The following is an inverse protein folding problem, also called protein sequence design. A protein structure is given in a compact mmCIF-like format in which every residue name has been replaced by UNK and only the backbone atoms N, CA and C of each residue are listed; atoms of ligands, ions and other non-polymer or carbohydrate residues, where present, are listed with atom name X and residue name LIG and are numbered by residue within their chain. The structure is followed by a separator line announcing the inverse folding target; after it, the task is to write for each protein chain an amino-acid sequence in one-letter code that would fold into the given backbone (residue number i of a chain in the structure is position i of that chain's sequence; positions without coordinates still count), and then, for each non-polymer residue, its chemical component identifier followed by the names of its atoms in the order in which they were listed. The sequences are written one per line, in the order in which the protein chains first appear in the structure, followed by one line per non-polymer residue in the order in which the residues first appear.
data_IF_575735021519
#
_entry.id   IF_575735021519
#
_cell.length_a   1.000
_cell.length_b   1.000
_cell.length_c   1.000
_cell.angle_alpha   90.00
_cell.angle_beta   90.00
_cell.angle_gamma   90.00
#
_symmetry.space_group_name_H-M   'P 1'
#
loop_
_entity.id
_entity.type
_entity.pdbx_description
1 polymer ?
#
# COMPACT_ATOMS: atom_id res chain seq x y z
N UNK A 1 58.28 2.79 -21.12
CA UNK A 1 57.73 3.70 -21.00
C UNK A 1 56.16 4.23 -21.14
N UNK A 2 55.51 4.83 -20.05
CA UNK A 2 54.64 4.96 -20.32
C UNK A 2 53.47 3.87 -19.80
N UNK A 3 52.44 4.68 -18.57
CA UNK A 3 51.27 3.74 -17.57
C UNK A 3 49.95 4.59 -18.34
N UNK A 4 48.84 4.32 -18.62
CA UNK A 4 47.54 4.62 -18.81
C UNK A 4 47.08 5.80 -18.82
N UNK A 5 45.86 6.75 -19.30
CA UNK A 5 44.91 7.18 -18.33
C UNK A 5 43.31 7.40 -19.63
N UNK A 6 42.54 7.04 -18.20
CA UNK A 6 41.11 7.33 -18.60
C UNK A 6 40.54 8.46 -18.48
N UNK A 7 39.93 8.89 -19.32
CA UNK A 7 38.80 9.89 -19.72
C UNK A 7 38.28 10.07 -18.87
N UNK A 8 37.37 11.48 -18.48
CA UNK A 8 36.62 11.61 -17.64
C UNK A 8 36.30 13.09 -16.92
N UNK A 9 34.95 13.59 -17.02
CA UNK A 9 34.53 14.50 -15.99
C UNK A 9 34.55 16.32 -16.91
N UNK A 10 34.08 17.41 -16.91
CA UNK A 10 32.41 16.85 -16.55
C UNK A 10 32.02 18.24 -16.92
N UNK A 11 30.72 18.34 -17.76
CA UNK A 11 29.70 19.31 -17.69
C UNK A 11 29.03 20.18 -17.25
N UNK A 12 29.74 21.91 -17.17
CA UNK A 12 28.43 22.41 -16.95
C UNK A 12 27.96 22.75 -15.88
N UNK A 13 27.88 24.35 -15.20
CA UNK A 13 27.08 24.92 -14.09
C UNK A 13 27.42 26.62 -14.27
N UNK A 14 26.47 27.19 -15.17
CA UNK A 14 26.48 28.54 -14.41
C UNK A 14 25.17 28.54 -13.36
N UNK A 15 25.82 29.84 -12.17
CA UNK A 15 24.87 30.17 -11.64
C UNK A 15 25.22 31.51 -11.11
N UNK A 16 24.61 32.86 -10.93
CA UNK A 16 24.72 34.00 -10.89
C UNK A 16 24.23 34.42 -9.64
N UNK A 17 24.94 35.09 -8.88
CA UNK A 17 24.43 35.69 -7.63
C UNK A 17 24.26 37.04 -7.72
N UNK A 18 23.56 37.65 -7.73
CA UNK A 18 23.06 39.07 -7.43
C UNK A 18 22.77 39.80 -5.73
N UNK A 19 23.65 40.56 -5.46
CA UNK A 19 23.30 41.85 -4.68
C UNK A 19 21.87 41.93 -3.82
N UNK A 20 21.83 42.58 -2.17
CA UNK A 20 22.22 44.17 -2.25
C UNK A 20 21.91 43.59 -0.42
N UNK A 21 22.81 44.56 0.28
CA UNK A 21 22.60 44.94 1.48
C UNK A 21 21.11 45.66 1.80
N UNK A 22 20.79 45.65 3.15
CA UNK A 22 20.24 46.58 4.18
C UNK A 22 20.10 45.95 5.64
N UNK A 23 20.85 47.94 5.44
CA UNK A 23 21.22 47.79 7.18
C UNK A 23 20.44 47.84 8.51
N UNK A 24 20.51 47.86 9.39
CA UNK A 24 19.57 47.99 11.35
C UNK A 24 19.64 49.22 11.52
N UNK A 25 19.36 49.60 12.45
CA UNK A 25 18.50 49.31 13.88
C UNK A 25 17.29 49.72 14.41
N UNK A 26 16.22 50.03 15.39
CA UNK A 26 16.34 50.83 16.24
C UNK A 26 14.97 50.16 17.45
N UNK A 27 15.28 50.54 18.61
CA UNK A 27 14.48 50.56 19.79
C UNK A 27 12.86 50.79 20.11
N UNK A 28 12.02 50.40 20.89
CA UNK A 28 10.50 50.71 20.50
C UNK A 28 10.00 49.80 22.10
N UNK A 29 10.50 50.59 23.50
CA UNK A 29 9.60 50.04 25.00
C UNK A 29 8.06 49.65 24.48
N UNK A 30 7.74 49.48 25.22
CA UNK A 30 7.00 49.54 26.38
C UNK A 30 6.10 48.82 27.02
N UNK A 31 5.46 48.37 28.51
CA UNK A 31 4.94 47.88 29.84
C UNK A 31 3.54 47.01 28.70
N UNK A 32 3.49 46.09 29.97
CA UNK A 32 2.71 45.53 31.29
C UNK A 32 1.26 45.71 30.68
N UNK A 33 0.32 44.45 30.59
CA UNK A 33 -0.72 45.05 30.97
C UNK A 33 -1.58 43.68 31.84
N UNK A 34 -1.41 43.90 33.22
CA UNK A 34 -2.52 43.07 34.35
C UNK A 34 -3.14 42.02 33.48
N UNK A 35 -3.56 40.72 34.94
CA UNK A 35 -4.45 39.50 34.19
C UNK A 35 -5.70 40.05 34.66
N UNK A 36 -6.78 39.95 33.76
CA UNK A 36 -8.08 39.91 34.12
C UNK A 36 -8.98 38.69 34.67
N UNK A 37 -9.09 39.05 35.91
CA UNK A 37 -9.55 37.47 36.50
C UNK A 37 -10.98 37.29 36.58
N UNK A 38 -11.34 36.62 35.70
CA UNK A 38 -12.93 36.03 35.76
C UNK A 38 -13.48 35.26 36.35
N UNK A 39 -14.32 35.73 37.50
CA UNK A 39 -14.60 35.40 38.52
C UNK A 39 -16.16 34.25 37.76
N UNK A 40 -16.21 33.60 39.27
CA UNK A 40 -17.02 32.23 38.90
C UNK A 40 -18.42 32.56 38.70
N UNK A 41 -19.16 31.92 37.79
CA UNK A 41 -20.51 31.49 38.63
C UNK A 41 -21.21 30.17 37.55
N UNK A 42 -22.28 29.34 38.05
CA UNK A 42 -22.86 28.71 37.66
C UNK A 42 -22.69 27.56 36.45
N UNK A 43 -22.57 26.65 37.11
CA UNK A 43 -23.28 25.36 36.41
C UNK A 43 -24.60 25.31 35.86
N UNK A 44 -24.69 24.91 34.77
CA UNK A 44 -25.60 24.32 34.55
C UNK A 44 -25.97 22.93 33.88
N UNK A 45 -27.21 22.60 35.09
CA UNK A 45 -27.29 20.66 34.44
C UNK A 45 -27.46 20.91 33.17
N UNK A 46 -26.83 20.50 32.29
CA UNK A 46 -27.15 20.41 31.03
C UNK A 46 -28.00 18.59 30.75
N UNK A 47 -29.04 18.72 30.92
CA UNK A 47 -29.85 17.63 30.36
C UNK A 47 -29.20 16.81 29.48
N UNK A 48 -29.72 15.51 30.08
CA UNK A 48 -29.81 14.19 29.25
C UNK A 48 -30.14 14.38 28.18
N UNK A 49 -29.41 14.23 26.69
CA UNK A 49 -29.44 14.28 25.49
C UNK A 49 -27.74 13.54 24.81
N UNK A 50 -28.07 12.01 25.10
CA UNK A 50 -27.10 10.93 24.26
C UNK A 50 -26.94 11.91 22.84
N UNK A 51 -25.79 12.49 22.73
CA UNK A 51 -25.15 13.48 21.54
C UNK A 51 -24.24 11.98 20.83
N UNK A 52 -25.17 11.52 19.96
CA UNK A 52 -24.95 11.22 18.46
C UNK A 52 -23.49 10.51 18.28
N UNK A 53 -23.98 8.95 18.70
CA UNK A 53 -22.85 7.85 18.08
C UNK A 53 -23.35 7.76 16.86
N UNK A 54 -23.51 8.85 15.94
CA UNK A 54 -23.61 8.57 14.48
C UNK A 54 -22.23 7.87 14.21
N UNK A 55 -22.14 6.67 14.08
CA UNK A 55 -21.25 6.40 12.94
C UNK A 55 -22.12 5.79 11.69
N UNK A 56 -22.19 7.23 11.01
CA UNK A 56 -22.24 6.86 9.35
C UNK A 56 -21.12 6.44 9.41
N UNK A 57 -20.67 5.24 9.10
CA UNK A 57 -19.65 4.63 8.35
C UNK A 57 -20.76 3.63 6.50
N UNK A 58 -20.59 5.33 6.38
CA UNK A 58 -21.35 4.98 4.59
C UNK A 58 -19.61 5.18 3.59
N UNK A 59 -19.41 4.43 2.71
CA UNK A 59 -18.62 4.15 1.77
C UNK A 59 -17.35 3.26 2.10
N UNK A 60 -17.07 2.40 1.05
CA UNK A 60 -17.93 1.71 0.18
C UNK A 60 -17.43 0.43 0.16
N UNK A 61 -18.24 -0.45 -0.15
CA UNK A 61 -17.85 -1.90 -0.49
C UNK A 61 -18.26 -1.89 -1.83
N UNK A 62 -17.08 -2.20 -3.03
CA UNK A 62 -16.95 -2.27 -4.16
C UNK A 62 -18.22 -3.64 -4.44
N UNK A 63 -19.41 -3.36 -4.94
CA UNK A 63 -20.73 -4.34 -4.60
C UNK A 63 -19.70 -5.60 -6.12
N UNK A 64 -19.11 -6.31 -5.46
CA UNK A 64 -19.10 -7.75 -5.94
C UNK A 64 -19.22 -8.61 -4.65
N UNK A 65 -19.50 -9.52 -4.79
CA UNK A 65 -20.66 -10.80 -4.15
C UNK A 65 -19.54 -11.93 -4.24
N UNK A 66 -18.60 -11.45 -3.39
CA UNK A 66 -17.48 -12.67 -3.18
C UNK A 66 -18.46 -13.70 -2.35
N UNK A 67 -17.59 -15.22 -2.21
CA UNK A 67 -17.79 -16.26 -1.32
C UNK A 67 -17.61 -16.32 0.44
N UNK A 68 -16.43 -15.05 0.48
CA UNK A 68 -16.57 -15.12 1.80
C UNK A 68 -17.06 -13.54 2.12
N UNK A 69 -17.96 -13.45 2.98
CA UNK A 69 -18.79 -12.54 3.25
C UNK A 69 -18.89 -12.31 4.93
N UNK A 70 -17.91 -11.19 5.31
CA UNK A 70 -17.34 -10.37 6.72
C UNK A 70 -17.56 -9.02 6.88
N UNK A 71 -17.89 -8.78 7.93
CA UNK A 71 -18.11 -7.53 8.20
C UNK A 71 -16.49 -6.57 8.47
N UNK A 72 -16.31 -5.51 7.88
CA UNK A 72 -15.09 -4.75 8.03
C UNK A 72 -14.35 -5.06 10.04
N UNK A 73 -15.52 -4.77 10.85
CA UNK A 73 -15.10 -5.15 12.35
C UNK A 73 -14.57 -7.05 12.39
N UNK A 74 -15.11 -7.83 11.65
CA UNK A 74 -14.21 -9.32 11.66
C UNK A 74 -13.36 -9.31 10.90
N UNK A 75 -12.77 -8.47 10.28
CA UNK A 75 -11.58 -8.36 9.04
C UNK A 75 -10.56 -7.27 10.22
N UNK A 76 -10.69 -6.47 10.73
CA UNK A 76 -10.25 -6.08 11.97
C UNK A 76 -9.97 -6.98 13.14
N UNK A 77 -10.73 -7.76 13.08
CA UNK A 77 -10.25 -8.28 14.39
C UNK A 77 -9.69 -9.96 14.03
N UNK A 78 -9.33 -10.36 12.53
CA UNK A 78 -8.89 -11.31 12.37
C UNK A 78 -7.19 -11.12 11.99
N UNK A 79 -7.28 -9.49 11.17
CA UNK A 79 -5.91 -9.62 10.35
C UNK A 79 -5.11 -8.72 11.39
N UNK A 80 -3.88 -8.50 11.20
CA UNK A 80 -3.34 -7.80 11.52
C UNK A 80 -3.06 -6.09 11.17
N UNK A 81 -2.72 -5.28 11.91
CA UNK A 81 -3.50 -3.91 11.67
C UNK A 81 -2.50 -3.47 10.14
N UNK A 82 -1.52 -4.01 9.49
CA UNK A 82 -0.69 -3.90 8.31
C UNK A 82 -1.55 -4.76 7.12
N UNK A 83 -2.15 -6.40 7.04
CA UNK A 83 -2.95 -6.81 6.46
C UNK A 83 -4.07 -6.01 6.35
N UNK A 84 -5.07 -5.07 7.42
CA UNK A 84 -5.61 -4.63 6.91
C UNK A 84 -5.70 -3.75 5.76
N UNK A 85 -4.76 -2.72 6.80
CA UNK A 85 -4.11 -1.67 5.58
C UNK A 85 -3.88 -1.81 4.24
N UNK A 86 -3.73 -2.83 4.15
CA UNK A 86 -2.94 -3.91 2.83
C UNK A 86 -4.37 -4.45 1.72
N UNK A 87 -4.95 -5.21 2.40
CA UNK A 87 -6.04 -6.48 2.25
C UNK A 87 -7.19 -5.18 2.17
N UNK A 88 -7.82 -4.20 3.20
CA UNK A 88 -8.92 -4.26 3.26
C UNK A 88 -8.86 -2.42 2.87
N UNK A 89 -8.15 -1.82 2.77
CA UNK A 89 -7.87 -0.50 2.83
C UNK A 89 -6.74 -0.20 1.36
N UNK A 90 -6.73 -0.97 0.48
CA UNK A 90 -5.97 -0.92 -0.82
C UNK A 90 -4.40 -0.44 -0.64
N UNK A 91 -4.15 -0.22 0.66
CA UNK A 91 -2.53 0.08 0.54
C UNK A 91 -1.37 -0.55 0.34
N UNK A 92 -0.13 -0.13 -0.05
CA UNK A 92 0.98 -0.62 -0.70
C UNK A 92 1.83 -0.58 0.64
N UNK A 93 2.33 -2.14 0.66
CA UNK A 93 3.70 -2.49 1.67
C UNK A 93 4.97 -1.48 0.97
N UNK A 94 6.58 -1.23 1.53
CA UNK A 94 7.28 -0.49 1.01
C UNK A 94 7.90 -1.18 0.13
N UNK A 95 8.71 -0.93 -1.31
CA UNK A 95 9.38 -1.64 -1.70
C UNK A 95 10.65 -2.39 -1.17
N UNK A 96 11.02 -3.76 -1.45
CA UNK A 96 12.37 -4.17 -0.66
C UNK A 96 11.66 -4.84 0.65
N UNK A 97 10.57 -4.69 0.84
CA UNK A 97 10.84 -4.97 2.76
C UNK A 97 9.82 -5.95 2.61
N UNK A 98 9.23 -6.38 1.61
CA UNK A 98 8.01 -7.72 2.01
C UNK A 98 9.18 -9.52 1.72
N UNK A 99 8.48 -9.77 3.08
CA UNK A 99 9.09 -11.13 3.48
C UNK A 99 9.27 -12.34 1.95
N UNK A 100 8.17 -12.28 1.39
CA UNK A 100 8.20 -13.03 -0.09
C UNK A 100 8.63 -12.16 -1.35
N UNK A 101 9.16 -11.11 -1.21
CA UNK A 101 9.75 -10.49 -2.08
C UNK A 101 11.17 -11.20 -2.74
N UNK A 102 12.08 -11.88 -1.81
CA UNK A 102 13.31 -12.57 -2.26
C UNK A 102 12.75 -14.13 -1.84
N UNK A 103 11.55 -14.31 -2.00
CA UNK A 103 11.35 -15.90 -1.60
C UNK A 103 11.18 -16.30 -2.64
N UNK A 104 12.23 -17.71 -3.35
CA UNK A 104 11.95 -18.33 -4.61
C UNK A 104 11.69 -20.09 -4.39
N UNK A 105 10.85 -20.42 -4.35
CA UNK A 105 10.75 -21.82 -3.43
C UNK A 105 10.47 -22.82 -4.95
N UNK A 106 11.05 -23.68 -4.68
CA UNK A 106 10.99 -24.50 -5.86
C UNK A 106 9.47 -25.27 -6.25
N UNK A 107 8.20 -25.63 -4.86
CA UNK A 107 7.46 -25.80 -5.41
C UNK A 107 6.69 -25.03 -3.94
N UNK A 108 5.13 -25.56 -3.92
CA UNK A 108 4.09 -24.82 -3.04
C UNK A 108 3.69 -23.97 -3.55
N UNK A 109 2.69 -23.38 -2.82
CA UNK A 109 1.19 -22.29 -3.41
C UNK A 109 1.48 -21.08 -2.18
N UNK A 110 0.93 -20.32 -2.81
CA UNK A 110 0.73 -18.90 -1.82
C UNK A 110 -0.68 -18.52 -1.70
N UNK A 111 -1.13 -18.29 -1.10
CA UNK A 111 -2.54 -18.35 -0.24
C UNK A 111 -2.68 -17.09 -0.14
N UNK A 112 -4.23 -16.66 0.04
CA UNK A 112 -4.42 -15.16 0.55
C UNK A 112 -4.64 -15.07 1.76
N UNK A 113 -3.44 -13.77 2.18
CA UNK A 113 -3.37 -13.37 3.61
C UNK A 113 -4.80 -13.18 4.83
N UNK A 114 -5.90 -13.31 3.86
CA UNK A 114 -6.72 -13.20 4.38
C UNK A 114 -7.95 -14.24 4.65
N UNK A 115 -8.30 -14.61 3.60
CA UNK A 115 -9.09 -16.00 3.44
C UNK A 115 -8.64 -17.04 3.58
N UNK A 116 -6.96 -17.38 3.38
CA UNK A 116 -6.67 -18.78 2.75
C UNK A 116 -6.36 -19.32 1.12
N UNK A 117 -7.14 -18.67 0.88
CA UNK A 117 -7.69 -19.04 -0.85
C UNK A 117 -6.06 -19.12 -1.66
N UNK A 118 -6.19 -20.51 -2.47
CA UNK A 118 -4.60 -20.25 -3.76
C UNK A 118 -5.05 -19.32 -4.21
N UNK A 119 -4.01 -18.72 -4.53
CA UNK A 119 -3.68 -17.65 -5.30
C UNK A 119 -2.40 -17.56 -6.18
N UNK A 120 -1.40 -18.26 -6.18
CA UNK A 120 -0.49 -18.59 -6.66
C UNK A 120 0.52 -19.59 -6.99
N UNK A 121 0.83 -20.08 -7.28
CA UNK A 121 1.75 -20.94 -7.57
C UNK A 121 3.22 -20.43 -7.50
N UNK A 122 4.21 -21.78 -6.60
CA UNK A 122 5.53 -21.34 -6.83
C UNK A 122 6.69 -21.36 -7.91
N UNK A 123 6.48 -22.17 -8.73
CA UNK A 123 6.75 -21.85 -10.41
C UNK A 123 6.31 -21.14 -11.46
N UNK A 124 5.26 -20.10 -10.37
CA UNK A 124 4.85 -19.08 -11.10
C UNK A 124 5.53 -17.65 -10.78
N UNK A 125 6.36 -17.88 -10.03
CA UNK A 125 6.96 -16.40 -9.37
C UNK A 125 8.19 -16.45 -9.80
N UNK A 126 8.58 -15.10 -9.97
CA UNK A 126 10.10 -14.59 -11.39
C UNK A 126 10.52 -13.63 -10.66
N UNK A 127 12.11 -13.13 -10.99
CA UNK A 127 12.48 -11.98 -10.32
C UNK A 127 12.25 -10.80 -11.39
N UNK A 128 11.23 -9.96 -11.05
CA UNK A 128 11.01 -8.92 -11.90
C UNK A 128 11.82 -7.66 -11.46
N UNK A 129 12.67 -7.97 -10.49
CA UNK A 129 13.24 -6.28 -9.52
C UNK A 129 12.21 -5.09 -9.15
N UNK A 130 10.90 -5.12 -9.06
CA UNK A 130 10.07 -4.36 -8.73
C UNK A 130 9.94 -4.30 -7.21
N UNK A 131 10.60 -4.82 -6.94
CA UNK A 131 10.73 -4.91 -5.23
C UNK A 131 9.29 -5.27 -4.14
N UNK A 132 8.51 -6.43 -5.12
CA UNK A 132 7.47 -6.60 -4.62
C UNK A 132 7.87 -8.43 -4.78
N UNK A 133 6.98 -9.28 -4.71
CA UNK A 133 6.35 -10.78 -5.01
C UNK A 133 5.50 -10.35 -6.92
N UNK A 134 6.34 -11.23 -7.31
CA UNK A 134 6.42 -10.94 -8.86
C UNK A 134 5.51 -12.34 -9.70
N UNK A 135 4.47 -12.40 -10.08
CA UNK A 135 4.01 -13.97 -10.67
C UNK A 135 3.59 -13.42 -12.25
N UNK A 136 4.06 -14.06 -12.88
CA UNK A 136 3.30 -14.21 -14.20
C UNK A 136 1.68 -14.97 -14.74
N UNK A 137 1.42 -15.95 -13.65
CA UNK A 137 0.14 -16.48 -13.51
C UNK A 137 -0.12 -16.69 -12.38
N UNK A 138 -1.88 -16.95 -12.20
CA UNK A 138 -2.27 -16.70 -11.09
C UNK A 138 -3.20 -18.45 -11.40
N UNK A 139 -3.48 -18.98 -9.69
CA UNK A 139 -4.52 -20.12 -9.81
C UNK A 139 -6.24 -19.22 -10.95
N UNK A 140 -6.53 -20.59 -11.70
CA UNK A 140 -7.47 -20.10 -12.67
C UNK A 140 -8.38 -19.57 -11.71
N UNK A 141 -9.09 -18.94 -11.50
CA UNK A 141 -10.28 -18.56 -11.16
C UNK A 141 -10.12 -17.54 -10.11
N UNK A 142 -8.68 -17.77 -9.24
CA UNK A 142 -8.34 -17.28 -7.79
C UNK A 142 -8.49 -15.36 -7.98
N UNK A 143 -8.05 -14.65 -8.51
CA UNK A 143 -8.03 -13.29 -9.13
C UNK A 143 -8.81 -12.71 -9.91
N UNK A 144 -9.18 -11.71 -9.39
CA UNK A 144 -10.06 -10.42 -10.32
C UNK A 144 -9.17 -9.32 -10.60
N UNK A 145 -9.31 -8.49 -11.77
CA UNK A 145 -8.96 -7.66 -11.97
C UNK A 145 -10.27 -6.47 -11.91
N UNK A 146 -9.55 -5.16 -11.61
CA UNK A 146 -10.69 -3.82 -11.33
C UNK A 146 -9.63 -3.30 -12.13
N UNK A 147 -10.58 -1.72 -12.78
CA UNK A 147 -9.99 -0.74 -12.81
C UNK A 147 -9.82 0.10 -11.82
N UNK A 148 -8.07 0.71 -11.77
CA UNK A 148 -7.57 1.56 -10.79
C UNK A 148 -6.94 2.96 -11.17
N UNK A 149 -7.88 3.99 -11.18
CA UNK A 149 -7.62 5.25 -11.70
C UNK A 149 -7.39 6.76 -10.67
N UNK A 150 -6.76 5.29 -9.68
CA UNK A 150 -6.41 6.58 -8.46
C UNK A 150 -5.05 7.44 -8.38
N UNK A 151 -5.36 8.41 -8.43
CA UNK A 151 -3.48 9.57 -8.03
C UNK A 151 -3.34 9.98 -9.60
N UNK A 152 -4.37 9.78 -10.61
CA UNK A 152 -4.47 10.15 -12.08
C UNK A 152 -3.70 9.04 -12.63
N UNK A 153 -3.28 7.75 -12.05
CA UNK A 153 -2.83 7.00 -13.23
C UNK A 153 -4.07 6.01 -13.63
N UNK A 154 -3.94 5.42 -14.90
CA UNK A 154 -4.65 3.77 -14.70
C UNK A 154 -4.26 2.39 -14.56
N UNK A 155 -4.18 2.08 -13.79
CA UNK A 155 -3.76 0.84 -13.31
C UNK A 155 -4.62 -0.44 -13.33
N UNK A 156 -4.59 -1.66 -13.39
CA UNK A 156 -5.58 -2.69 -13.03
C UNK A 156 -5.12 -3.26 -11.92
N UNK A 157 -5.90 -3.09 -10.59
CA UNK A 157 -5.59 -3.38 -9.78
C UNK A 157 -5.89 -5.23 -9.95
N UNK A 158 -5.51 -6.03 -8.90
CA UNK A 158 -5.47 -7.63 -8.57
C UNK A 158 -6.11 -7.64 -7.00
N UNK A 159 -7.73 -8.20 -7.00
CA UNK A 159 -8.18 -8.61 -6.04
C UNK A 159 -7.86 -10.24 -6.30
N UNK A 160 -8.33 -10.87 -4.65
CA UNK A 160 -8.94 -12.18 -4.54
C UNK A 160 -10.29 -11.95 -4.99
N UNK A 161 -10.61 -13.21 -5.72
CA UNK A 161 -11.84 -13.25 -6.52
C UNK A 161 -12.86 -14.19 -4.67
N UNK A 162 -12.03 -14.50 -3.88
CA UNK A 162 -13.02 -15.42 -2.65
C UNK A 162 -13.18 -14.37 -1.75
N UNK A 163 -12.49 -13.48 -1.21
CA UNK A 163 -12.99 -12.30 -0.38
C UNK A 163 -12.73 -10.89 -0.63
N UNK A 164 -12.32 -10.42 -1.98
CA UNK A 164 -11.84 -9.06 -2.55
C UNK A 164 -10.98 -8.18 -1.83
N UNK A 165 -9.78 -8.89 -1.30
CA UNK A 165 -9.10 -8.12 -0.84
C UNK A 165 -8.02 -7.87 -1.66
N UNK A 166 -7.65 -6.65 -1.85
CA UNK A 166 -6.70 -6.23 -2.28
C UNK A 166 -4.96 -6.89 -2.28
N UNK A 167 -4.75 -7.12 -3.17
CA UNK A 167 -3.26 -7.70 -3.88
C UNK A 167 -2.08 -7.22 -4.11
N UNK A 168 -2.52 -5.94 -5.18
CA UNK A 168 -1.75 -5.32 -5.84
C UNK A 168 -1.96 -4.86 -7.34
N UNK A 169 -1.23 -4.86 -7.86
CA UNK A 169 -1.21 -4.61 -9.33
C UNK A 169 -0.95 -5.45 -10.50
N UNK A 170 -2.21 -6.03 -11.94
CA UNK A 170 -1.23 -6.26 -12.83
C UNK A 170 -0.81 -5.19 -13.91
N UNK A 171 0.07 -5.88 -14.42
CA UNK A 171 1.02 -5.05 -15.69
C UNK A 171 0.85 -5.94 -16.74
N UNK A 172 0.44 -5.48 -18.11
CA UNK A 172 0.88 -6.62 -19.34
C UNK A 172 1.93 -5.81 -20.20
N UNK A 173 2.77 -6.84 -21.24
CA UNK A 173 3.18 -6.19 -21.98
C UNK A 173 5.12 -6.16 -21.57
N UNK A 174 5.28 -6.29 -20.29
CA UNK A 174 6.78 -5.48 -20.19
C UNK A 174 7.80 -6.77 -20.57
N UNK A 175 7.39 -8.11 -21.28
CA UNK A 175 8.37 -8.81 -22.21
C UNK A 175 9.57 -9.51 -21.28
N UNK A 176 9.15 -9.92 -20.04
CA UNK A 176 10.19 -10.64 -19.31
C UNK A 176 10.07 -11.97 -19.68
N UNK A 177 9.63 -12.31 -20.92
CA UNK A 177 9.41 -13.60 -21.73
C UNK A 177 8.89 -15.08 -20.91
N UNK A 178 8.00 -14.12 -19.46
CA UNK A 178 7.13 -15.42 -19.45
C UNK A 178 5.75 -15.52 -20.64
N UNK A 179 5.23 -16.55 -20.36
CA UNK A 179 4.40 -16.97 -21.43
C UNK A 179 3.54 -16.43 -21.53
N UNK A 180 2.49 -15.53 -20.47
CA UNK A 180 1.49 -14.86 -21.05
C UNK A 180 1.84 -13.19 -20.93
N UNK A 181 3.58 -13.05 -20.77
CA UNK A 181 3.56 -11.39 -21.07
C UNK A 181 3.05 -10.58 -19.76
N UNK A 182 2.22 -10.99 -18.85
CA UNK A 182 1.82 -10.27 -17.75
C UNK A 182 3.67 -10.22 -16.41
N UNK A 183 2.48 -9.41 -15.64
CA UNK A 183 3.53 -9.50 -14.68
C UNK A 183 2.16 -8.87 -13.08
N UNK A 184 2.17 -9.70 -12.31
CA UNK A 184 1.41 -9.42 -11.11
C UNK A 184 2.38 -9.22 -10.06
N UNK A 185 2.48 -7.57 -9.60
CA UNK A 185 2.86 -7.32 -8.64
C UNK A 185 2.12 -7.04 -7.34
N UNK A 186 2.27 -8.07 -6.35
CA UNK A 186 1.65 -7.96 -5.57
C UNK A 186 2.34 -7.72 -4.19
N UNK A 187 1.25 -7.19 -3.01
CA UNK A 187 1.92 -6.99 -1.69
C UNK A 187 2.10 -8.21 -0.77
N UNK A 188 3.58 -8.86 0.02
CA UNK A 188 3.93 -9.87 0.75
C UNK A 188 3.21 -9.83 1.71
N UNK A 189 2.24 -8.46 2.14
CA UNK A 189 1.96 -8.56 3.50
C UNK A 189 0.08 -9.42 3.02
N UNK A 190 -0.22 -9.46 1.58
CA UNK A 190 -1.61 -9.63 1.01
C UNK A 190 -1.48 -11.04 1.34
N UNK A 191 -0.48 -11.69 1.08
CA UNK A 191 -0.39 -13.55 0.74
C UNK A 191 0.18 -14.07 1.76
N UNK A 192 0.04 -15.32 2.11
CA UNK A 192 0.89 -16.20 2.81
C UNK A 192 1.64 -17.31 2.27
N UNK A 193 2.17 -18.08 2.07
CA UNK A 193 3.57 -19.30 1.65
C UNK A 193 2.82 -20.54 2.68
N UNK A 194 2.29 -21.77 1.94
CA UNK A 194 2.37 -23.20 1.72
C UNK A 194 3.57 -23.74 1.18
N UNK A 195 4.17 -24.80 1.98
CA UNK A 195 5.14 -25.65 1.34
C UNK A 195 4.35 -27.05 0.32
N UNK A 196 2.60 -27.35 1.04
CA UNK A 196 1.79 -28.21 0.50
C UNK A 196 0.96 -27.57 -0.91
N UNK A 197 0.89 -28.22 -1.77
CA UNK A 197 0.19 -28.06 -3.04
C UNK A 197 -1.13 -27.89 -2.92
N UNK A 198 -1.56 -27.01 -1.71
CA UNK A 198 -3.17 -26.78 -1.38
C UNK A 198 -4.16 -27.22 -2.78
N UNK A 199 -3.76 -26.53 -4.29
CA UNK A 199 -3.95 -26.33 -4.97
C UNK A 199 -4.97 -27.38 -6.03
N UNK A 200 -4.77 -28.86 -5.41
CA UNK A 200 -5.38 -29.87 -6.28
C UNK A 200 -6.57 -30.48 -5.27
N UNK A 201 -7.24 -30.22 -4.54
CA UNK A 201 -8.14 -30.78 -3.60
C UNK A 201 -9.91 -30.36 -3.94
N UNK A 202 -9.98 -29.40 -5.01
CA UNK A 202 -11.34 -29.34 -5.43
C UNK A 202 -11.84 -29.73 -6.64
N UNK A 203 -12.18 -31.11 -6.71
CA UNK A 203 -12.74 -31.47 -7.66
C UNK A 203 -14.41 -32.41 -7.14
#
# INVERSE_FOLDING_TARGET
MRFPSIPTLINTFNAFTNTTFRATPAFGRTLLRAPTRVNTSRLMPIPFFSALFGSSASNMSDNANFPVQKTEGEWQAQLSPEQFRILRKKGTEMAGTGKYDKHYPDAGVYTCGACEAPLYKANHKFDSGCGWPAFWDAVPGAVGQKDDSTLGMRRTEIVCNNCGGHLGHIFKGERFGNPKNERHCVNSVSINFSPEDKAEESK
#
